data_IF_313093178097
#
_entry.id   IF_313093178097
#
_cell.length_a   1.000
_cell.length_b   1.000
_cell.length_c   1.000
_cell.angle_alpha   90.00
_cell.angle_beta   90.00
_cell.angle_gamma   90.00
#
_symmetry.space_group_name_H-M   'P 1'
#
loop_
_entity.id
_entity.type
_entity.pdbx_description
1 polymer ?
#
# COMPACT_ATOMS: atom_id res chain seq x y z
N UNK A 1 48.78 -5.28 29.48
CA UNK A 1 47.53 -6.78 29.59
C UNK A 1 45.98 -6.52 29.23
N UNK A 2 45.55 -5.65 30.34
CA UNK A 2 44.37 -5.98 30.24
C UNK A 2 43.76 -4.82 29.35
N UNK A 3 44.20 -4.00 28.77
CA UNK A 3 43.58 -3.69 27.78
C UNK A 3 43.36 -4.23 26.23
N UNK A 4 43.97 -5.00 26.21
CA UNK A 4 44.56 -6.50 24.56
C UNK A 4 43.18 -7.54 25.27
N UNK A 5 43.07 -7.58 26.45
CA UNK A 5 41.96 -8.75 26.99
C UNK A 5 40.49 -7.94 27.21
N UNK A 6 40.54 -6.73 27.44
CA UNK A 6 38.81 -6.12 26.95
C UNK A 6 38.86 -5.98 25.55
N UNK A 7 39.65 -5.45 24.66
CA UNK A 7 39.36 -5.27 23.25
C UNK A 7 39.31 -6.89 22.73
N UNK A 8 40.06 -8.04 22.98
CA UNK A 8 39.40 -9.17 22.61
C UNK A 8 37.97 -9.70 23.11
N UNK A 9 37.46 -9.27 24.32
CA UNK A 9 36.78 -9.77 24.98
C UNK A 9 35.74 -9.13 24.12
N UNK A 10 35.56 -7.50 24.07
CA UNK A 10 34.69 -6.69 23.31
C UNK A 10 34.47 -7.04 21.74
N UNK A 11 35.55 -7.25 20.97
CA UNK A 11 35.54 -8.39 19.73
C UNK A 11 34.55 -9.75 19.47
N UNK A 12 35.01 -10.39 20.48
CA UNK A 12 34.12 -11.37 20.61
C UNK A 12 32.92 -11.39 20.83
N UNK A 13 32.56 -10.74 22.05
CA UNK A 13 30.81 -10.00 22.22
C UNK A 13 30.35 -9.44 20.49
N UNK A 14 30.77 -8.92 20.27
CA UNK A 14 30.69 -7.94 19.17
C UNK A 14 30.12 -8.70 17.70
N UNK A 15 31.38 -10.30 17.37
CA UNK A 15 31.13 -11.40 16.93
C UNK A 15 29.89 -11.84 16.76
N UNK A 16 29.95 -12.05 18.24
CA UNK A 16 28.49 -12.75 18.68
C UNK A 16 27.08 -12.26 18.33
N UNK A 17 27.35 -10.84 18.52
CA UNK A 17 26.48 -9.78 18.12
C UNK A 17 25.54 -10.06 16.78
N UNK A 18 26.95 -9.80 16.08
CA UNK A 18 26.98 -9.29 14.83
C UNK A 18 26.72 -11.00 13.43
N UNK A 19 27.04 -12.00 14.35
CA UNK A 19 27.22 -13.74 13.66
C UNK A 19 24.93 -13.59 14.12
N UNK A 20 24.85 -13.51 15.05
CA UNK A 20 23.07 -13.72 15.66
C UNK A 20 22.34 -12.50 14.97
N UNK A 21 22.70 -11.80 15.33
CA UNK A 21 21.64 -10.21 14.11
C UNK A 21 21.89 -11.10 12.55
N UNK A 22 23.32 -11.35 11.98
CA UNK A 22 23.60 -11.54 10.56
C UNK A 22 22.72 -13.36 10.53
N UNK A 23 22.89 -13.80 11.04
CA UNK A 23 22.59 -15.61 10.81
C UNK A 23 20.90 -15.30 11.22
N UNK A 24 20.36 -14.66 11.89
CA UNK A 24 18.48 -14.77 12.51
C UNK A 24 18.55 -13.96 10.66
N UNK A 25 19.20 -12.89 10.63
CA UNK A 25 18.18 -12.13 9.18
C UNK A 25 18.97 -12.50 7.81
N UNK A 26 19.45 -14.15 7.68
CA UNK A 26 20.35 -13.92 6.76
C UNK A 26 19.52 -14.08 4.96
N UNK A 27 18.12 -14.32 5.07
CA UNK A 27 17.44 -14.33 4.36
C UNK A 27 17.39 -12.62 3.73
N UNK A 28 17.40 -11.66 4.65
CA UNK A 28 17.49 -10.34 3.94
C UNK A 28 18.41 -9.80 4.01
N UNK A 29 19.76 -10.30 4.57
CA UNK A 29 20.49 -9.62 3.82
C UNK A 29 21.04 -10.60 2.58
N UNK A 30 21.18 -11.79 2.34
CA UNK A 30 20.80 -12.38 0.76
C UNK A 30 19.58 -11.66 -0.35
N UNK A 31 18.43 -11.09 0.17
CA UNK A 31 17.86 -10.19 -0.65
C UNK A 31 18.79 -8.58 -1.14
N UNK A 32 19.33 -8.41 0.38
CA UNK A 32 19.94 -6.87 -0.34
C UNK A 32 21.09 -7.37 -0.92
N UNK A 33 22.08 -8.27 -1.16
CA UNK A 33 23.25 -8.31 -1.03
C UNK A 33 22.88 -8.92 -2.86
N UNK A 34 21.84 -9.70 -2.83
CA UNK A 34 21.12 -10.56 -4.68
C UNK A 34 20.95 -8.96 -4.84
N UNK A 35 20.26 -8.19 -4.88
CA UNK A 35 19.70 -7.24 -5.25
C UNK A 35 20.41 -5.97 -4.98
N UNK A 36 21.65 -5.83 -4.50
CA UNK A 36 22.97 -4.50 -4.39
C UNK A 36 23.42 -3.67 -5.70
N UNK A 37 22.91 -3.85 -6.75
CA UNK A 37 22.81 -3.52 -8.07
C UNK A 37 21.50 -2.31 -8.23
N UNK A 38 20.11 -3.24 -8.08
CA UNK A 38 19.15 -1.83 -8.19
C UNK A 38 19.29 -1.20 -6.39
N UNK A 39 19.81 -1.85 -5.51
CA UNK A 39 19.66 -0.94 -4.32
C UNK A 39 20.81 0.16 -4.28
N UNK A 40 21.91 -0.35 -5.47
CA UNK A 40 22.95 1.12 -5.19
C UNK A 40 22.66 2.19 -6.57
N UNK A 41 21.95 1.26 -7.69
CA UNK A 41 21.54 2.70 -8.52
C UNK A 41 20.33 3.19 -8.21
N UNK A 42 20.25 3.10 -7.21
CA UNK A 42 18.82 3.80 -6.26
C UNK A 42 19.50 4.72 -5.44
N UNK A 43 20.37 4.13 -5.00
CA UNK A 43 21.74 5.30 -3.79
C UNK A 43 22.15 6.34 -4.52
N UNK A 44 22.69 6.42 -6.01
CA UNK A 44 23.50 7.39 -6.45
C UNK A 44 22.54 8.64 -6.66
N UNK A 45 21.02 8.09 -7.38
CA UNK A 45 20.21 9.06 -7.80
C UNK A 45 19.65 9.85 -5.98
N UNK A 46 19.62 9.10 -5.34
CA UNK A 46 18.60 9.87 -4.19
C UNK A 46 19.59 10.97 -3.43
N UNK A 47 20.60 10.46 -3.12
CA UNK A 47 21.66 11.67 -3.10
C UNK A 47 21.98 13.15 -4.13
N UNK A 48 22.05 12.83 -5.27
CA UNK A 48 22.13 13.82 -6.44
C UNK A 48 20.52 14.13 -6.43
N UNK A 49 19.40 13.90 -5.88
CA UNK A 49 17.79 14.40 -6.41
C UNK A 49 18.03 15.47 -5.42
N UNK A 50 18.63 15.84 -4.55
CA UNK A 50 18.43 16.54 -3.42
C UNK A 50 19.12 18.26 -3.69
N UNK A 51 19.33 17.80 -4.87
CA UNK A 51 19.78 19.07 -5.63
C UNK A 51 18.78 19.56 -7.31
N UNK A 52 18.46 20.70 -7.11
CA UNK A 52 17.71 21.03 -8.43
C UNK A 52 18.00 20.46 -9.49
N UNK A 53 19.95 20.52 -9.70
CA UNK A 53 20.64 20.31 -10.77
C UNK A 53 20.69 18.80 -10.76
N UNK A 54 20.53 17.55 -9.38
CA UNK A 54 20.71 16.26 -9.95
C UNK A 54 19.24 15.73 -10.31
N UNK A 55 17.92 16.55 -9.32
CA UNK A 55 16.74 15.76 -10.37
C UNK A 55 16.94 16.35 -11.88
N UNK A 56 17.15 17.30 -12.01
CA UNK A 56 17.14 17.80 -13.73
C UNK A 56 18.06 16.86 -14.51
N UNK A 57 18.96 16.16 -13.69
CA UNK A 57 20.13 15.08 -14.68
C UNK A 57 19.02 13.86 -14.25
N UNK A 58 18.49 13.10 -13.42
CA UNK A 58 17.44 12.03 -13.25
C UNK A 58 16.26 12.41 -14.40
N UNK A 59 15.66 13.41 -14.13
CA UNK A 59 14.69 13.71 -15.07
C UNK A 59 15.26 13.49 -16.59
N UNK A 60 16.44 14.17 -16.44
CA UNK A 60 16.82 13.63 -18.46
C UNK A 60 17.18 12.30 -18.65
N UNK A 61 18.11 11.54 -17.53
CA UNK A 61 18.78 10.36 -17.46
C UNK A 61 17.26 9.13 -17.83
N UNK A 62 15.95 9.62 -16.81
CA UNK A 62 15.07 8.68 -16.91
C UNK A 62 13.87 9.39 -16.99
N UNK A 63 13.65 9.61 -18.58
CA UNK A 63 12.05 9.99 -19.09
C UNK A 63 11.02 8.94 -19.01
N UNK A 64 11.20 7.94 -18.93
CA UNK A 64 10.54 6.87 -18.71
C UNK A 64 9.75 6.76 -17.40
N UNK A 65 10.21 7.28 -16.39
CA UNK A 65 10.21 7.44 -14.75
C UNK A 65 9.01 8.43 -14.40
N UNK A 66 9.44 10.03 -14.84
CA UNK A 66 9.03 10.78 -14.60
C UNK A 66 8.12 11.67 -15.41
N UNK A 67 6.78 12.25 -14.76
CA UNK A 67 6.31 12.96 -15.63
C UNK A 67 5.85 14.46 -14.24
N UNK A 68 5.86 15.63 -15.04
CA UNK A 68 5.69 16.83 -14.35
C UNK A 68 4.50 17.67 -14.94
N UNK A 69 3.64 18.07 -13.77
CA UNK A 69 2.60 18.81 -14.08
C UNK A 69 2.50 20.26 -13.61
N UNK A 70 2.97 21.52 -14.00
CA UNK A 70 2.61 22.54 -13.11
C UNK A 70 1.25 23.32 -13.74
N UNK A 71 0.25 23.30 -13.16
CA UNK A 71 -0.69 24.52 -13.40
C UNK A 71 -1.00 25.40 -12.41
N UNK A 72 -0.83 26.78 -12.99
CA UNK A 72 -1.48 27.92 -12.27
C UNK A 72 -3.10 27.77 -12.36
N UNK A 73 -4.04 28.06 -11.22
CA UNK A 73 -5.31 28.12 -11.52
C UNK A 73 -5.77 29.64 -11.55
N UNK A 74 -4.83 30.21 -11.16
CA UNK A 74 -5.11 31.43 -10.81
C UNK A 74 -5.42 32.80 -12.29
N UNK A 75 -4.28 32.33 -13.28
CA UNK A 75 -4.28 33.16 -14.10
C UNK A 75 -5.44 33.21 -15.64
N UNK A 76 -6.24 33.88 -15.53
CA UNK A 76 -7.07 34.93 -17.01
C UNK A 76 -6.01 35.52 -18.00
N UNK A 77 -4.76 35.52 -17.25
CA UNK A 77 -4.01 36.29 -18.33
C UNK A 77 -2.46 35.51 -18.36
N UNK A 78 -2.69 35.43 -20.07
CA UNK A 78 -1.11 35.00 -20.60
C UNK A 78 -0.23 35.66 -20.37
N UNK A 79 0.75 34.41 -19.96
CA UNK A 79 2.35 35.02 -20.10
C UNK A 79 3.00 33.42 -20.00
N UNK A 80 3.83 32.77 -21.19
CA UNK A 80 4.35 32.02 -21.49
C UNK A 80 5.45 30.87 -20.49
N UNK A 81 5.02 30.98 -19.39
CA UNK A 81 6.26 30.36 -18.49
C UNK A 81 5.22 29.89 -17.57
N UNK A 82 4.14 30.08 -17.41
CA UNK A 82 3.30 29.48 -16.39
C UNK A 82 2.63 27.38 -16.32
N UNK A 83 3.03 27.24 -17.12
CA UNK A 83 2.40 25.83 -17.28
C UNK A 83 3.93 25.40 -17.58
N UNK A 84 4.37 23.93 -16.91
CA UNK A 84 5.01 23.10 -17.14
C UNK A 84 4.61 21.64 -17.53
N UNK A 85 4.72 21.38 -18.22
CA UNK A 85 4.22 20.03 -18.71
C UNK A 85 5.22 18.94 -19.06
N UNK A 86 5.82 18.05 -18.55
CA UNK A 86 6.96 16.64 -19.13
C UNK A 86 6.05 15.57 -18.78
N UNK A 87 6.23 14.45 -19.99
CA UNK A 87 5.00 13.72 -20.24
C UNK A 87 4.42 13.25 -19.60
N UNK A 88 3.40 14.46 -19.44
CA UNK A 88 1.72 14.93 -19.21
C UNK A 88 1.38 13.57 -19.49
N UNK A 89 1.38 13.51 -20.95
CA UNK A 89 0.30 12.60 -22.06
C UNK A 89 0.99 11.17 -21.64
N UNK A 90 1.76 10.82 -20.87
CA UNK A 90 2.10 9.05 -20.13
C UNK A 90 1.08 8.75 -18.82
N UNK A 91 0.47 7.50 -19.38
CA UNK A 91 -0.33 6.93 -18.03
C UNK A 91 0.67 6.77 -17.00
N UNK A 92 0.40 6.99 -15.45
CA UNK A 92 1.60 6.87 -14.56
C UNK A 92 0.85 5.76 -13.27
N UNK A 93 1.80 4.50 -12.63
CA UNK A 93 0.64 4.40 -11.27
C UNK A 93 0.32 5.64 -10.56
N UNK A 94 -0.72 5.78 -9.78
CA UNK A 94 -1.27 6.50 -8.92
C UNK A 94 -1.07 6.21 -7.99
N UNK A 95 -1.01 5.15 -7.17
CA UNK A 95 -0.70 4.78 -5.98
C UNK A 95 -1.66 5.23 -5.57
N UNK A 96 -1.45 5.90 -4.03
CA UNK A 96 -2.63 6.76 -3.02
C UNK A 96 -3.42 7.66 -3.76
N UNK A 97 -3.02 8.65 -4.69
CA UNK A 97 -3.23 9.47 -5.35
C UNK A 97 -4.81 9.15 -5.83
N UNK A 98 -4.82 7.89 -6.25
CA UNK A 98 -6.79 7.63 -6.48
C UNK A 98 -7.33 7.35 -5.07
N UNK A 99 -7.17 7.79 -4.02
CA UNK A 99 -7.83 8.10 -3.12
C UNK A 99 -8.80 9.32 -3.01
N UNK A 100 -7.98 10.64 -3.69
CA UNK A 100 -8.96 11.68 -4.35
C UNK A 100 -9.96 11.66 -4.88
N UNK A 101 -9.88 10.55 -6.23
CA UNK A 101 -11.09 10.40 -7.30
C UNK A 101 -12.10 9.79 -5.64
N UNK A 102 -11.88 8.79 -4.40
CA UNK A 102 -12.44 7.77 -3.89
C UNK A 102 -13.38 9.42 -2.80
N UNK A 103 -12.11 10.72 -2.65
CA UNK A 103 -12.77 11.35 -1.80
C UNK A 103 -13.73 12.49 -2.74
N UNK A 104 -13.63 12.39 -3.54
CA UNK A 104 -14.55 13.60 -4.67
C UNK A 104 -16.00 12.63 -4.82
N UNK A 105 -15.69 11.57 -4.70
CA UNK A 105 -16.87 11.04 -5.29
C UNK A 105 -17.86 10.69 -3.63
N UNK A 106 -17.05 10.18 -2.55
CA UNK A 106 -17.64 10.33 -1.68
C UNK A 106 -18.37 11.57 -0.97
N UNK A 107 -17.71 12.76 -1.08
CA UNK A 107 -18.45 14.28 -1.06
C UNK A 107 -19.57 14.27 -2.43
N UNK A 108 -19.34 14.14 -3.33
CA UNK A 108 -20.30 14.30 -4.37
C UNK A 108 -21.81 13.29 -3.96
N UNK A 109 -21.55 12.10 -3.28
CA UNK A 109 -22.85 11.05 -2.66
C UNK A 109 -23.15 11.99 -1.75
N UNK A 110 -22.79 12.25 -0.33
CA UNK A 110 -23.55 13.06 0.63
C UNK A 110 -23.71 14.95 0.26
N UNK A 111 -23.21 15.50 -0.59
CA UNK A 111 -23.88 16.59 -0.88
C UNK A 111 -25.36 16.69 -1.61
N UNK A 112 -25.54 15.09 -2.22
CA UNK A 112 -26.84 14.84 -3.21
C UNK A 112 -27.30 13.78 -2.04
N UNK A 113 -27.14 13.82 -0.89
CA UNK A 113 -27.61 13.20 0.02
C UNK A 113 -28.22 11.58 -0.54
N UNK A 114 -27.31 11.15 -0.95
CA UNK A 114 -27.03 9.44 -1.00
C UNK A 114 -26.12 8.66 -0.29
N UNK A 115 -25.52 9.91 0.76
CA UNK A 115 -24.74 9.26 1.56
C UNK A 115 -24.76 9.62 2.83
N UNK A 116 -24.61 9.23 3.80
CA UNK A 116 -24.65 10.15 5.63
C UNK A 116 -23.34 10.24 5.98
N UNK A 117 -22.88 11.17 6.05
CA UNK A 117 -21.30 11.93 6.86
C UNK A 117 -21.55 10.64 7.98
N UNK A 118 -22.53 11.32 8.94
CA UNK A 118 -22.83 10.68 10.46
C UNK A 118 -23.23 8.79 10.38
N UNK A 119 -22.79 8.30 8.99
CA UNK A 119 -23.36 6.81 8.77
C UNK A 119 -21.87 6.63 9.99
N UNK A 120 -22.20 5.60 10.89
CA UNK A 120 -21.51 4.96 11.86
C UNK A 120 -20.83 3.48 11.19
N UNK A 121 -19.94 3.37 11.10
CA UNK A 121 -18.94 2.26 10.80
C UNK A 121 -17.99 1.78 11.93
N UNK A 122 -18.58 0.04 12.02
CA UNK A 122 -17.44 -0.77 12.86
C UNK A 122 -16.75 -0.94 12.68
N UNK A 123 -15.59 -0.76 13.46
CA UNK A 123 -13.51 -1.27 13.20
C UNK A 123 -14.02 -2.75 12.39
N UNK A 124 -14.48 -3.11 12.52
CA UNK A 124 -15.02 -4.89 12.14
C UNK A 124 -14.90 -4.56 10.64
N UNK A 125 -15.47 -3.46 9.95
CA UNK A 125 -15.87 -3.41 8.89
C UNK A 125 -14.68 -3.10 7.99
N UNK A 126 -13.58 -2.16 9.14
CA UNK A 126 -12.68 -1.95 8.26
C UNK A 126 -11.40 -3.00 7.91
N UNK A 127 -11.47 -3.82 9.25
CA UNK A 127 -10.77 -4.77 9.54
C UNK A 127 -10.72 -5.41 8.31
N UNK A 128 -12.20 -5.79 7.56
CA UNK A 128 -12.24 -6.74 6.89
C UNK A 128 -11.18 -6.65 5.31
N UNK A 129 -11.10 -5.08 5.33
CA UNK A 129 -10.04 -4.53 4.09
C UNK A 129 -8.66 -4.70 4.73
N UNK A 130 -8.05 -4.80 5.75
CA UNK A 130 -7.02 -5.08 6.16
C UNK A 130 -6.25 -6.52 5.57
N UNK A 131 -5.04 -6.17 5.05
CA UNK A 131 -3.78 -7.31 4.94
C UNK A 131 -3.06 -7.68 5.65
N UNK A 132 -2.64 -8.54 6.30
CA UNK A 132 -2.16 -8.91 7.12
C UNK A 132 -0.76 -8.92 6.78
N UNK A 133 0.08 -7.85 7.77
CA UNK A 133 1.59 -7.85 7.49
C UNK A 133 1.95 -6.72 5.93
N UNK A 134 0.37 -6.23 5.40
CA UNK A 134 0.66 -5.20 4.70
C UNK A 134 0.83 -3.86 5.82
N UNK A 135 1.76 -3.10 5.82
CA UNK A 135 1.91 -1.45 6.89
C UNK A 135 1.06 -1.57 8.30
N UNK A 136 1.45 -2.92 8.83
CA UNK A 136 0.60 -3.29 10.23
C UNK A 136 0.58 -1.82 11.08
N UNK A 137 1.85 -1.38 11.29
CA UNK A 137 2.20 -0.18 12.16
C UNK A 137 1.06 0.90 11.91
N UNK A 138 1.48 1.53 10.17
CA UNK A 138 0.52 2.76 9.85
C UNK A 138 -1.14 1.99 9.92
N UNK A 139 -1.68 0.97 10.09
CA UNK A 139 -3.07 0.21 10.12
C UNK A 139 -3.34 0.84 11.45
N UNK A 140 -2.46 -0.06 12.68
CA UNK A 140 -2.83 0.22 14.08
C UNK A 140 -2.85 1.66 14.40
N UNK A 141 -1.58 2.12 14.08
CA UNK A 141 -2.21 3.97 14.31
C UNK A 141 -3.26 4.74 13.80
N UNK A 142 -3.73 4.30 12.52
CA UNK A 142 -4.92 4.78 11.95
C UNK A 142 -6.23 4.71 12.90
N UNK A 143 -6.20 3.51 13.26
CA UNK A 143 -7.14 2.79 13.99
C UNK A 143 -7.64 4.04 15.65
N UNK A 144 -5.86 3.72 16.25
CA UNK A 144 -5.84 4.24 17.65
C UNK A 144 -6.14 6.10 17.15
N UNK A 145 -5.97 6.52 15.90
CA UNK A 145 -6.40 7.60 15.69
C UNK A 145 -8.26 8.16 15.43
N UNK A 146 -8.86 7.06 14.47
CA UNK A 146 -10.26 6.91 14.87
C UNK A 146 -10.48 6.68 16.41
N UNK A 147 -9.89 5.71 17.53
CA UNK A 147 -10.94 5.73 18.30
C UNK A 147 -9.74 6.84 19.58
N UNK A 148 -8.96 7.98 19.02
CA UNK A 148 -8.95 9.18 19.74
C UNK A 148 -10.07 10.14 19.69
N UNK A 149 -10.52 9.96 18.59
CA UNK A 149 -11.45 11.50 17.72
C UNK A 149 -12.93 10.75 18.27
N UNK A 150 -13.55 9.30 18.48
CA UNK A 150 -14.84 8.88 18.45
C UNK A 150 -15.29 8.97 20.45
N UNK A 151 -16.54 8.87 20.41
CA UNK A 151 -16.42 8.43 22.15
C UNK A 151 -16.51 6.75 21.81
N UNK A 152 -17.23 6.28 20.79
CA UNK A 152 -17.11 4.65 20.71
C UNK A 152 -15.38 4.32 20.61
N UNK A 153 -15.04 2.97 20.81
CA UNK A 153 -14.18 2.46 20.67
C UNK A 153 -14.15 1.68 19.65
N UNK A 154 -15.31 1.05 19.02
CA UNK A 154 -15.57 -0.14 18.17
C UNK A 154 -16.60 0.38 16.92
N UNK A 155 -17.26 2.02 16.80
CA UNK A 155 -17.34 2.39 15.91
C UNK A 155 -17.08 4.19 15.63
N UNK A 156 -17.27 4.26 14.30
CA UNK A 156 -16.61 5.72 14.19
C UNK A 156 -17.71 6.33 12.65
N UNK A 157 -17.60 7.48 12.25
CA UNK A 157 -18.16 8.39 11.81
C UNK A 157 -18.18 7.97 10.37
N UNK A 158 -18.55 7.94 9.53
CA UNK A 158 -18.22 7.60 8.08
C UNK A 158 -17.00 8.81 8.20
N UNK A 159 -17.48 10.02 7.63
CA UNK A 159 -16.16 11.51 7.53
C UNK A 159 -14.98 11.04 8.34
N UNK A 160 -15.19 10.47 9.63
CA UNK A 160 -13.37 10.34 10.39
C UNK A 160 -12.94 9.50 9.48
N UNK A 161 -13.54 8.07 8.59
CA UNK A 161 -12.53 7.23 8.62
C UNK A 161 -12.26 7.58 6.77
N UNK A 162 -13.18 8.39 5.84
CA UNK A 162 -12.73 9.38 4.81
C UNK A 162 -11.47 10.05 5.33
N UNK A 163 -11.39 10.64 6.76
CA UNK A 163 -9.98 11.90 6.45
C UNK A 163 -8.97 11.28 7.07
N UNK A 164 -9.12 9.84 7.71
CA UNK A 164 -8.22 8.77 7.85
C UNK A 164 -7.42 8.15 6.40
N UNK A 165 -8.42 7.95 5.72
CA UNK A 165 -8.00 7.10 3.89
C UNK A 165 -7.00 8.17 3.34
N UNK A 166 -7.37 9.25 3.56
CA UNK A 166 -6.50 10.64 3.04
C UNK A 166 -5.78 11.41 3.68
N UNK A 167 -5.20 11.79 5.17
CA UNK A 167 -4.22 11.87 6.03
C UNK A 167 -3.15 11.20 6.13
N UNK A 168 -3.60 9.66 6.37
CA UNK A 168 -2.78 8.77 6.67
C UNK A 168 -2.53 7.54 5.27
N UNK A 169 -3.05 8.00 4.00
CA UNK A 169 -2.77 6.69 3.19
C UNK A 169 -3.05 5.41 3.73
N UNK A 170 -4.52 5.29 4.80
CA UNK A 170 -4.69 4.12 5.15
C UNK A 170 -5.35 3.04 3.81
N UNK A 171 -5.03 2.52 4.00
CA UNK A 171 -5.37 1.51 2.68
C UNK A 171 -6.83 0.62 3.18
N UNK A 172 -6.54 -0.31 4.42
CA UNK A 172 -8.36 -0.96 4.92
C UNK A 172 -9.37 0.34 4.51
N UNK A 173 -9.21 1.85 4.61
CA UNK A 173 -10.24 2.63 5.08
C UNK A 173 -10.29 3.33 3.54
N UNK A 174 -10.06 3.23 2.53
CA UNK A 174 -9.78 3.34 1.24
C UNK A 174 -10.78 1.95 0.57
N UNK A 175 -10.53 1.13 1.02
CA UNK A 175 -11.52 -0.11 0.16
C UNK A 175 -12.61 -0.12 1.12
N UNK A 176 -12.93 -0.03 2.29
CA UNK A 176 -13.70 0.17 2.68
C UNK A 176 -14.93 1.34 2.31
N UNK A 177 -14.51 2.68 1.56
CA UNK A 177 -15.00 3.83 1.63
C UNK A 177 -15.45 3.46 0.03
N UNK A 178 -14.78 2.52 -0.40
CA UNK A 178 -14.68 2.52 -2.11
C UNK A 178 -15.90 1.18 -1.93
N UNK A 179 -16.35 0.87 -1.06
CA UNK A 179 -17.31 -0.54 -1.01
C UNK A 179 -18.71 0.17 -0.20
N UNK A 180 -18.60 1.57 0.38
CA UNK A 180 -19.84 2.19 0.79
C UNK A 180 -20.60 2.91 -0.23
N UNK A 181 -19.52 3.86 -0.90
CA UNK A 181 -19.91 4.77 -1.76
C UNK A 181 -20.20 3.70 -3.10
N UNK A 182 -19.81 2.74 -3.67
CA UNK A 182 -19.92 1.37 -4.51
C UNK A 182 -19.31 1.76 -6.30
N UNK A 183 -19.29 0.95 -6.74
CA UNK A 183 -18.29 1.39 -8.19
C UNK A 183 -18.90 2.26 -9.23
N UNK A 184 -20.35 1.82 -8.92
CA UNK A 184 -21.39 2.95 -9.86
C UNK A 184 -21.35 4.41 -9.64
N UNK A 185 -20.90 4.62 -8.09
CA UNK A 185 -21.71 6.17 -7.80
C UNK A 185 -19.49 6.50 -8.30
N UNK A 186 -18.52 5.44 -7.97
CA UNK A 186 -17.18 6.08 -8.43
C UNK A 186 -17.42 6.16 -10.20
N UNK A 187 -17.58 5.12 -10.71
CA UNK A 187 -17.92 5.29 -12.34
C UNK A 187 -18.41 6.60 -12.74
N UNK A 188 -19.73 6.58 -12.73
CA UNK A 188 -20.23 8.13 -12.95
C UNK A 188 -19.59 9.26 -12.50
N UNK A 189 -18.99 9.23 -11.44
CA UNK A 189 -18.45 10.71 -10.76
C UNK A 189 -17.09 10.48 -11.92
N UNK A 190 -16.32 9.80 -12.39
CA UNK A 190 -14.98 9.79 -12.79
C UNK A 190 -15.67 10.34 -14.54
N UNK A 191 -16.62 9.49 -15.41
CA UNK A 191 -17.18 9.89 -16.50
C UNK A 191 -17.77 11.22 -16.40
N UNK A 192 -18.35 11.61 -15.73
CA UNK A 192 -18.86 13.13 -15.51
C UNK A 192 -17.54 14.16 -15.46
N UNK A 193 -16.82 13.99 -14.29
CA UNK A 193 -15.61 15.16 -14.26
C UNK A 193 -13.99 14.62 -14.17
N UNK A 194 -13.84 13.43 -14.56
CA UNK A 194 -12.86 12.60 -14.86
C UNK A 194 -11.94 12.71 -16.10
N UNK A 195 -11.59 13.55 -16.77
CA UNK A 195 -11.17 13.86 -18.19
C UNK A 195 -9.98 12.85 -18.48
N UNK A 196 -9.53 12.35 -19.39
CA UNK A 196 -8.60 11.64 -19.70
C UNK A 196 -8.60 9.96 -19.48
N UNK A 197 -6.86 9.44 -20.08
CA UNK A 197 -7.26 8.12 -19.57
C UNK A 197 -6.78 7.41 -18.02
N UNK A 198 -7.56 7.42 -17.37
CA UNK A 198 -7.48 7.33 -15.91
C UNK A 198 -7.93 5.77 -15.39
N UNK A 199 -7.67 5.45 -14.82
CA UNK A 199 -8.00 3.73 -14.65
C UNK A 199 -9.04 3.90 -13.10
N UNK A 200 -10.27 3.23 -13.37
CA UNK A 200 -11.22 3.33 -12.23
C UNK A 200 -9.56 2.56 -11.17
N UNK A 201 -10.26 3.16 -9.86
CA UNK A 201 -9.55 2.67 -8.52
C UNK A 201 -9.26 1.52 -8.24
N UNK A 202 -8.37 0.91 -8.30
CA UNK A 202 -8.90 -0.58 -7.48
C UNK A 202 -8.71 -0.58 -6.15
N UNK A 203 -9.18 -1.99 -5.39
CA UNK A 203 -9.91 -2.14 -4.54
C UNK A 203 -8.23 -2.49 -3.57
N UNK A 204 -7.15 -2.27 -2.69
CA UNK A 204 -6.18 -2.57 -2.91
C UNK A 204 -5.97 -3.68 -1.97
N UNK A 205 -6.41 -3.94 -1.06
CA UNK A 205 -6.75 -5.54 -0.53
C UNK A 205 -7.03 -6.53 -1.68
N UNK A 206 -7.76 -6.21 -2.58
CA UNK A 206 -8.15 -7.66 -3.78
C UNK A 206 -6.91 -7.46 -4.27
N UNK A 207 -6.18 -6.62 -5.06
CA UNK A 207 -4.43 -6.51 -5.56
C UNK A 207 -3.96 -6.99 -4.72
N UNK A 208 -3.51 -6.74 -3.16
CA UNK A 208 -2.14 -7.08 -2.40
C UNK A 208 -2.80 -8.51 -2.36
N UNK A 209 -3.57 -9.05 -1.74
CA UNK A 209 -3.99 -11.04 -1.43
C UNK A 209 -3.87 -11.11 -2.99
N UNK A 210 -4.14 -10.93 -4.17
CA UNK A 210 -3.79 -11.33 -5.93
C UNK A 210 -2.29 -11.15 -6.49
N UNK A 211 -1.80 -10.22 -5.60
CA UNK A 211 0.14 -10.99 -5.58
C UNK A 211 0.60 -12.01 -4.82
N UNK A 212 -0.16 -11.78 -3.60
CA UNK A 212 0.53 -13.12 -2.56
C UNK A 212 0.04 -14.35 -2.98
N UNK A 213 -1.17 -14.28 -3.85
CA UNK A 213 -1.37 -15.82 -4.26
C UNK A 213 -0.94 -15.95 -5.44
N UNK A 214 -0.69 -15.22 -6.32
CA UNK A 214 0.24 -15.33 -7.23
C UNK A 214 1.23 -15.53 -6.96
N UNK A 215 2.37 -15.41 -5.59
CA UNK A 215 3.52 -15.83 -5.56
C UNK A 215 3.69 -17.22 -4.94
N UNK A 216 2.04 -17.52 -4.42
CA UNK A 216 2.15 -19.02 -4.44
C UNK A 216 2.58 -19.85 -5.71
N UNK A 217 1.88 -19.36 -7.16
CA UNK A 217 1.64 -19.76 -8.25
C UNK A 217 2.49 -19.48 -8.93
N UNK A 218 4.28 -19.28 -8.09
CA UNK A 218 5.01 -19.42 -9.26
C UNK A 218 5.36 -20.68 -10.54
N UNK A 219 4.28 -21.22 -11.23
CA UNK A 219 3.64 -22.19 -11.70
C UNK A 219 2.95 -21.53 -12.81
N UNK A 220 2.21 -20.40 -12.51
CA UNK A 220 1.39 -19.61 -13.27
C UNK A 220 2.12 -18.48 -14.18
N UNK A 221 2.72 -19.38 -15.63
CA UNK A 221 2.98 -18.82 -16.32
C UNK A 221 1.49 -18.00 -17.38
N UNK A 222 0.57 -17.05 -16.22
CA UNK A 222 0.01 -16.27 -16.88
C UNK A 222 0.38 -14.92 -17.61
N UNK A 223 -0.19 -14.56 -18.42
CA UNK A 223 -0.65 -13.69 -18.96
C UNK A 223 -0.75 -12.01 -17.98
N UNK A 224 -0.70 -10.86 -18.62
CA UNK A 224 -1.55 -9.28 -17.54
C UNK A 224 -2.50 -9.99 -17.45
N UNK A 225 -3.24 -10.33 -18.66
CA UNK A 225 -4.85 -10.75 -18.71
C UNK A 225 -5.39 -11.51 -17.78
N UNK A 226 -4.65 -12.57 -17.16
CA UNK A 226 -5.32 -13.75 -16.39
C UNK A 226 -4.43 -12.96 -14.98
N UNK A 227 -4.14 -12.06 -14.68
CA UNK A 227 -3.68 -11.48 -13.51
C UNK A 227 -5.05 -10.68 -13.49
N UNK A 228 -5.25 -9.91 -14.34
CA UNK A 228 -6.30 -8.92 -14.53
C UNK A 228 -7.88 -9.93 -14.31
N UNK A 229 -7.97 -10.84 -14.69
CA UNK A 229 -8.96 -11.71 -14.30
C UNK A 229 -9.14 -12.21 -13.01
N UNK A 230 -7.96 -12.68 -12.48
CA UNK A 230 -8.18 -12.60 -11.08
C UNK A 230 -8.55 -12.29 -10.51
N UNK A 231 -7.86 -10.71 -10.63
CA UNK A 231 -8.26 -9.87 -9.76
C UNK A 231 -9.40 -9.24 -9.41
N UNK A 232 -10.21 -9.48 -10.88
CA UNK A 232 -11.76 -8.82 -10.92
C UNK A 232 -12.73 -10.26 -10.45
N UNK A 233 -12.21 -11.17 -10.39
CA UNK A 233 -12.70 -12.68 -9.45
C UNK A 233 -12.49 -12.22 -8.31
N UNK A 234 -11.64 -11.58 -7.64
CA UNK A 234 -11.23 -11.92 -5.94
C UNK A 234 -11.87 -10.61 -5.64
N UNK A 235 -12.19 -9.58 -5.87
CA UNK A 235 -12.48 -7.90 -5.86
C UNK A 235 -14.29 -8.60 -5.65
N UNK A 236 -15.00 -8.98 -6.34
CA UNK A 236 -16.12 -9.21 -6.54
C UNK A 236 -16.15 -10.30 -5.05
N UNK A 237 -15.65 -11.47 -5.08
CA UNK A 237 -15.56 -12.27 -3.92
C UNK A 237 -15.45 -11.53 -2.74
N UNK A 238 -14.08 -10.97 -2.48
CA UNK A 238 -14.41 -9.76 -1.44
C UNK A 238 -15.56 -8.41 -1.06
N UNK A 239 -15.98 -8.25 -2.07
CA UNK A 239 -17.21 -7.62 -2.37
C UNK A 239 -18.23 -7.71 -1.55
N UNK A 240 -18.77 -9.46 -2.51
CA UNK A 240 -20.40 -9.83 -2.14
C UNK A 240 -20.29 -10.88 -0.82
N UNK A 241 -18.92 -11.27 -0.03
CA UNK A 241 -19.39 -12.42 0.43
C UNK A 241 -18.57 -12.31 1.90
N UNK A 242 -19.71 -12.38 2.95
CA UNK A 242 -18.61 -12.29 4.12
C UNK A 242 -17.72 -13.35 5.13
N UNK A 243 -18.36 -14.43 4.30
CA UNK A 243 -17.88 -15.87 4.43
C UNK A 243 -16.75 -16.59 3.54
N UNK A 244 -16.27 -15.87 2.25
CA UNK A 244 -15.73 -16.12 1.37
C UNK A 244 -14.50 -16.52 1.59
N UNK A 245 -14.05 -17.80 1.30
CA UNK A 245 -12.69 -18.78 1.05
C UNK A 245 -11.35 -17.96 1.11
N UNK A 246 -11.59 -16.92 0.89
CA UNK A 246 -10.30 -15.52 0.96
C UNK A 246 -10.72 -15.12 2.23
N UNK A 247 -11.46 -14.96 3.16
CA UNK A 247 -11.40 -14.69 4.48
C UNK A 247 -11.73 -15.66 5.48
N UNK A 248 -11.82 -16.99 4.74
CA UNK A 248 -11.75 -18.68 5.54
C UNK A 248 -10.45 -18.72 5.59
N UNK A 249 -9.52 -18.26 4.69
CA UNK A 249 -7.92 -18.02 4.77
C UNK A 249 -7.20 -17.38 5.50
N UNK A 250 -7.40 -16.47 5.33
CA UNK A 250 -7.41 -15.21 6.32
C UNK A 250 -7.06 -15.87 7.72
N UNK A 251 -8.59 -16.47 8.11
CA UNK A 251 -9.26 -16.73 9.79
C UNK A 251 -8.21 -18.85 9.96
N UNK A 252 -7.77 -18.96 8.92
CA UNK A 252 -6.57 -20.20 8.91
C UNK A 252 -5.02 -19.58 9.20
N UNK A 253 -4.76 -18.20 9.50
CA UNK A 253 -3.63 -17.43 9.69
C UNK A 253 -3.86 -17.45 11.17
N UNK A 254 -4.13 -17.95 12.22
CA UNK A 254 -4.47 -17.99 13.74
C UNK A 254 -4.54 -16.57 14.28
N UNK A 255 -5.75 -16.40 15.05
CA UNK A 255 -6.61 -15.29 15.34
C UNK A 255 -5.83 -14.81 17.18
N UNK A 256 -4.96 -15.81 17.67
CA UNK A 256 -4.38 -15.71 19.20
C UNK A 256 -3.31 -15.81 19.55
N UNK A 257 -2.25 -15.62 18.65
CA UNK A 257 -1.29 -14.59 19.01
C UNK A 257 -0.89 -13.16 18.77
N UNK A 258 -0.69 -12.42 19.76
CA UNK A 258 -0.42 -10.71 19.79
C UNK A 258 1.65 -10.93 19.49
N UNK A 259 2.40 -10.73 18.04
CA UNK A 259 3.42 -11.07 18.83
C UNK A 259 4.05 -12.29 17.63
N UNK A 260 3.73 -12.44 16.75
CA UNK A 260 5.20 -13.02 16.00
C UNK A 260 6.21 -12.30 15.20
N UNK A 261 7.17 -12.40 15.43
CA UNK A 261 8.47 -12.26 14.68
C UNK A 261 8.64 -13.05 13.26
N UNK A 262 9.40 -12.04 12.25
CA UNK A 262 9.67 -12.55 11.32
C UNK A 262 9.80 -14.00 11.02
N UNK A 263 10.78 -14.53 12.07
CA UNK A 263 11.57 -15.82 12.03
C UNK A 263 10.05 -17.10 12.72
N UNK A 264 9.21 -16.73 13.27
CA UNK A 264 7.75 -17.60 13.61
C UNK A 264 7.20 -17.92 12.88
N UNK A 265 6.84 -16.67 11.67
CA UNK A 265 6.09 -17.12 10.50
C UNK A 265 6.95 -17.95 9.99
N UNK A 266 8.18 -17.86 9.24
CA UNK A 266 8.93 -19.04 8.53
C UNK A 266 8.68 -20.40 9.00
N UNK A 267 9.05 -20.66 10.08
CA UNK A 267 8.48 -21.57 10.79
C UNK A 267 7.03 -22.73 10.75
N UNK A 268 6.51 -21.79 10.69
CA UNK A 268 4.81 -22.46 10.60
C UNK A 268 5.00 -22.78 8.95
N UNK A 269 5.11 -22.38 8.24
CA UNK A 269 5.69 -22.21 6.11
C UNK A 269 6.45 -23.72 6.41
N UNK A 270 7.33 -24.49 7.16
CA UNK A 270 7.70 -25.81 7.37
C UNK A 270 6.81 -26.98 7.73
N UNK A 271 5.70 -26.60 8.59
CA UNK A 271 4.87 -27.77 8.80
C UNK A 271 3.62 -27.71 8.25
N UNK A 272 3.56 -27.36 7.19
CA UNK A 272 2.69 -27.61 5.78
C UNK A 272 2.92 -28.91 5.42
N UNK A 273 2.12 -29.79 4.99
CA UNK A 273 2.50 -31.16 4.05
C UNK A 273 3.25 -30.91 2.91
N UNK A 274 3.94 -31.11 2.57
CA UNK A 274 4.86 -31.31 1.20
C UNK A 274 3.30 -32.11 0.29
N UNK A 275 2.71 -31.51 -0.39
CA UNK A 275 1.93 -31.61 -1.56
C UNK A 275 3.26 -32.05 -2.82
N UNK A 276 4.34 -33.10 -2.58
CA UNK A 276 4.73 -33.39 -3.80
C UNK A 276 4.63 -33.67 -4.62
N UNK A 277 4.84 -34.44 -5.92
CA UNK A 277 4.66 -33.93 -7.38
C UNK A 277 3.55 -33.79 -7.78
#
# INVERSE_FOLDING_TARGET
MRIFKFLAVFAAVLGIVYTLIIGLNLSVFKTVFTNQEALAEGSEWVEKTYSLSGLVDFIQAHPELVSVTLNDIESDTVRMFNHLNYGQEKTRTMGGLGHFILLATYANEVINGRLSEDQMISVTAIERFFVPNHEPNKHRESIELLQSHSQSKSEFRLDDVVAVMVRRNHQPSADLVYSVVGKLAVQEFMDAHVHGDIDMPAVWSAFHLAIVASGQTSHLNGSADDYLKFYNEFERRLLLDSDSEAVIMLKALDVNKSEYSFFEEKNAYKSLPKATP
#
